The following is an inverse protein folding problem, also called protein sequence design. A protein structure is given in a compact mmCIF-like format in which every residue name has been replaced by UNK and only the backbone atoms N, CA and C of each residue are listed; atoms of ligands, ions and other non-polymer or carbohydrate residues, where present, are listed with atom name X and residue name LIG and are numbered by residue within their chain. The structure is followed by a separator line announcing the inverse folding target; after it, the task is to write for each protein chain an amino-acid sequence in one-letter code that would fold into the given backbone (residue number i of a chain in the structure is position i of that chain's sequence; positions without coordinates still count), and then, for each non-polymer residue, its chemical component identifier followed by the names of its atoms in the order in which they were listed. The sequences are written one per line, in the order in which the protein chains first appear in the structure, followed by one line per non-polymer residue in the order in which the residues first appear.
data_IF_734768732505
#
_entry.id   IF_734768732505
#
_cell.length_a   1.000
_cell.length_b   1.000
_cell.length_c   1.000
_cell.angle_alpha   90.00
_cell.angle_beta   90.00
_cell.angle_gamma   90.00
#
_symmetry.space_group_name_H-M   'P 1'
#
loop_
_entity.id
_entity.type
_entity.pdbx_description
1 polymer ?
#
# COMPACT_ATOMS: atom_id res chain seq x y z
N UNK A 1 21.88 20.84 17.32
CA UNK A 1 21.15 21.14 15.38
C UNK A 1 19.94 21.37 15.33
N UNK A 2 19.64 22.33 14.40
CA UNK A 2 17.86 22.42 14.34
C UNK A 2 17.64 20.76 13.77
N UNK A 3 16.50 20.55 14.36
CA UNK A 3 15.98 18.79 14.11
C UNK A 3 15.35 18.72 12.76
N UNK A 4 16.01 18.22 11.97
CA UNK A 4 15.88 17.96 10.55
C UNK A 4 14.26 17.10 10.28
N UNK A 5 13.52 16.97 11.34
CA UNK A 5 12.33 16.60 10.93
C UNK A 5 10.84 17.33 11.35
N UNK A 6 11.37 18.85 11.33
CA UNK A 6 10.76 19.50 11.17
C UNK A 6 9.28 19.92 9.56
N UNK A 7 10.34 19.90 8.73
CA UNK A 7 9.82 20.65 7.86
C UNK A 7 8.57 19.16 7.19
N UNK A 8 9.41 17.85 7.13
CA UNK A 8 8.20 16.46 6.98
C UNK A 8 7.07 17.02 7.98
N UNK A 9 7.26 16.93 9.32
CA UNK A 9 6.37 16.98 10.39
C UNK A 9 5.34 18.36 9.70
N UNK A 10 6.08 19.29 9.53
CA UNK A 10 4.82 20.37 8.78
C UNK A 10 4.31 20.31 8.00
N UNK A 11 4.84 19.41 7.16
CA UNK A 11 3.72 19.03 5.75
C UNK A 11 2.89 17.76 6.11
N UNK A 12 3.01 17.08 6.78
CA UNK A 12 2.32 15.98 7.21
C UNK A 12 1.57 16.39 8.22
N UNK A 13 0.90 17.61 8.95
CA UNK A 13 0.62 18.52 9.74
C UNK A 13 -0.35 19.12 8.18
N UNK A 14 -0.35 19.94 8.05
CA UNK A 14 -1.03 20.63 6.73
C UNK A 14 -1.56 19.33 5.99
N UNK A 15 -1.01 18.52 5.28
CA UNK A 15 -1.81 17.23 4.76
C UNK A 15 -2.68 15.95 5.56
N UNK A 16 -2.77 16.14 6.79
CA UNK A 16 -3.42 15.94 8.09
C UNK A 16 -5.10 16.56 7.88
N UNK A 17 -5.10 17.70 8.19
CA UNK A 17 -6.08 19.34 8.40
C UNK A 17 -6.62 19.23 7.06
N UNK A 18 -6.00 19.40 6.07
CA UNK A 18 -6.45 19.23 4.16
C UNK A 18 -7.06 17.80 3.99
N UNK A 19 -6.40 17.00 4.56
CA UNK A 19 -6.97 15.07 4.30
C UNK A 19 -8.70 15.42 5.22
N UNK A 20 -8.30 15.79 6.54
CA UNK A 20 -9.64 15.52 7.42
C UNK A 20 -10.74 16.90 6.80
N UNK A 21 -10.57 17.84 5.98
CA UNK A 21 -11.38 18.59 5.44
C UNK A 21 -12.15 18.40 4.35
N UNK A 22 -11.02 18.16 3.55
CA UNK A 22 -11.40 17.02 2.09
C UNK A 22 -12.37 16.43 2.42
N UNK A 23 -12.12 15.09 3.52
CA UNK A 23 -13.29 14.24 3.86
C UNK A 23 -14.34 14.78 4.34
N UNK A 24 -14.43 15.30 5.43
CA UNK A 24 -15.38 16.16 6.22
C UNK A 24 -16.33 16.70 4.90
N UNK A 25 -15.78 17.51 3.69
CA UNK A 25 -16.70 18.09 3.01
C UNK A 25 -17.16 17.02 1.69
N UNK A 26 -16.78 16.05 1.40
CA UNK A 26 -16.97 15.01 0.57
C UNK A 26 -18.23 14.21 1.71
N UNK A 27 -17.93 13.67 2.61
CA UNK A 27 -19.05 13.23 3.02
C UNK A 27 -20.46 13.61 3.49
N UNK A 28 -20.32 15.09 3.81
CA UNK A 28 -20.99 15.62 3.76
C UNK A 28 -22.14 15.57 2.67
N UNK A 29 -21.50 16.14 1.28
CA UNK A 29 -22.11 16.21 -0.17
C UNK A 29 -22.58 14.54 0.08
N UNK A 30 -21.98 13.75 0.29
CA UNK A 30 -22.37 12.55 0.04
C UNK A 30 -23.49 11.72 0.65
N UNK A 31 -23.45 12.49 1.81
CA UNK A 31 -24.73 12.18 2.82
C UNK A 31 -25.92 12.89 2.38
N UNK A 32 -25.64 14.51 2.08
CA UNK A 32 -26.78 15.03 1.75
C UNK A 32 -27.19 14.76 0.31
N UNK A 33 -26.75 14.54 -0.59
CA UNK A 33 -26.92 14.74 -1.68
C UNK A 33 -26.96 13.25 -2.83
N UNK A 34 -26.25 12.64 -2.36
CA UNK A 34 -25.57 11.72 -3.43
C UNK A 34 -26.80 10.52 -2.93
N UNK A 35 -27.86 10.24 -4.12
CA UNK A 35 -29.08 9.30 -4.05
C UNK A 35 -28.78 7.73 -4.27
N UNK A 36 -27.44 7.82 -4.94
CA UNK A 36 -27.35 5.76 -4.92
C UNK A 36 -26.35 5.96 -3.32
N UNK A 37 -27.40 4.85 -3.42
CA UNK A 37 -26.99 3.83 -1.83
C UNK A 37 -25.41 3.10 -1.65
N UNK A 38 -25.07 2.83 -3.47
CA UNK A 38 -23.70 2.10 -3.46
C UNK A 38 -22.43 3.35 -3.03
N UNK A 39 -22.75 4.22 -3.53
CA UNK A 39 -21.53 5.69 -3.92
C UNK A 39 -21.76 6.38 -2.34
N UNK A 40 -22.86 6.07 -1.94
CA UNK A 40 -22.64 6.53 -0.42
C UNK A 40 -22.29 5.62 0.42
N UNK A 41 -22.29 4.57 0.80
CA UNK A 41 -21.84 2.82 1.26
C UNK A 41 -20.10 2.77 1.12
N UNK A 42 -19.66 3.75 -0.38
CA UNK A 42 -18.50 3.66 -0.62
C UNK A 42 -17.58 4.87 0.20
N UNK A 43 -17.84 6.25 -0.29
CA UNK A 43 -17.75 7.05 0.79
C UNK A 43 -17.53 6.80 2.47
N UNK A 44 -18.86 6.56 2.90
CA UNK A 44 -18.71 5.84 4.66
C UNK A 44 -17.91 5.05 4.57
N UNK A 45 -17.06 3.67 3.92
CA UNK A 45 -15.68 2.81 3.41
C UNK A 45 -15.09 3.67 4.07
N UNK A 46 -14.56 4.85 3.02
CA UNK A 46 -13.36 5.93 2.85
C UNK A 46 -13.52 6.60 3.94
N UNK A 47 -14.23 7.00 5.02
CA UNK A 47 -14.52 7.87 5.62
C UNK A 47 -14.15 6.60 7.46
N UNK A 48 -14.62 5.75 6.87
CA UNK A 48 -14.24 4.46 7.58
C UNK A 48 -12.70 3.94 7.42
N UNK A 49 -12.09 3.88 6.64
CA UNK A 49 -10.22 3.80 6.76
C UNK A 49 -9.83 5.17 7.31
N UNK A 50 -10.27 5.95 7.04
CA UNK A 50 -8.95 7.16 7.82
C UNK A 50 -9.62 6.94 9.14
N UNK A 51 -10.26 6.89 10.06
CA UNK A 51 -11.12 6.85 10.98
C UNK A 51 -10.08 5.50 11.69
N UNK A 52 -10.19 4.61 11.46
CA UNK A 52 -9.78 2.96 11.71
C UNK A 52 -8.20 2.99 11.18
N UNK A 53 -7.47 3.76 10.66
CA UNK A 53 -6.50 2.82 9.73
C UNK A 53 -5.64 4.58 9.97
N UNK A 54 -5.73 5.84 9.44
CA UNK A 54 -5.15 7.22 9.95
C UNK A 54 -5.40 7.47 10.70
N UNK A 55 -6.45 7.25 11.59
CA UNK A 55 -6.36 8.51 13.01
C UNK A 55 -6.15 7.09 13.89
N UNK A 56 -6.88 5.95 14.12
CA UNK A 56 -6.62 5.14 15.48
C UNK A 56 -5.36 4.43 15.40
N UNK A 57 -5.24 4.12 13.92
CA UNK A 57 -4.20 3.49 13.60
C UNK A 57 -3.19 4.07 13.75
N UNK A 58 -2.99 5.56 13.10
CA UNK A 58 -1.40 5.60 13.75
C UNK A 58 -1.38 6.75 15.02
N UNK A 59 -2.02 6.89 15.75
CA UNK A 59 -2.39 7.12 17.08
C UNK A 59 -1.55 6.02 18.34
N UNK A 60 -2.19 4.83 17.80
CA UNK A 60 -1.83 3.71 18.52
C UNK A 60 -0.34 3.02 18.16
N UNK A 61 -0.19 2.95 16.43
CA UNK A 61 1.28 3.29 16.52
C UNK A 61 2.50 4.47 16.71
N UNK A 62 1.92 5.61 17.41
CA UNK A 62 2.84 6.27 17.82
C UNK A 62 3.02 6.29 19.62
N UNK A 63 1.98 5.51 20.10
CA UNK A 63 1.77 5.22 21.06
C UNK A 63 2.78 3.92 21.70
N UNK A 64 2.70 2.85 20.58
CA UNK A 64 3.57 1.60 20.87
C UNK A 64 4.83 1.80 20.58
N UNK A 65 5.37 2.99 19.85
CA UNK A 65 6.52 2.68 19.01
C UNK A 65 7.83 2.25 20.00
N UNK A 66 7.79 2.98 20.76
CA UNK A 66 8.99 2.71 21.58
C UNK A 66 8.85 1.36 22.15
N UNK A 67 7.86 0.87 22.41
CA UNK A 67 8.00 -0.66 22.85
C UNK A 67 8.37 -1.93 21.63
N UNK A 68 7.45 -1.40 20.26
CA UNK A 68 8.02 -1.77 19.20
C UNK A 68 9.22 -1.92 19.02
N UNK A 69 10.04 -0.99 18.74
CA UNK A 69 11.06 -1.52 18.39
C UNK A 69 11.97 -1.41 19.44
N UNK A 70 11.80 -1.51 20.37
CA UNK A 70 12.81 -2.16 21.57
C UNK A 70 12.80 -4.07 21.56
N UNK A 71 11.37 -4.03 21.31
CA UNK A 71 10.62 -5.84 20.87
C UNK A 71 11.54 -6.23 19.14
N UNK A 72 11.05 -5.33 18.18
CA UNK A 72 11.84 -5.89 17.07
C UNK A 72 13.51 -6.31 17.38
N UNK A 73 14.28 -5.04 17.70
CA UNK A 73 15.32 -5.04 18.77
C UNK A 73 16.08 -5.87 18.50
N UNK A 74 15.24 -7.03 19.21
CA UNK A 74 15.96 -8.28 19.86
C UNK A 74 16.10 -9.44 18.68
N UNK A 75 15.02 -8.92 17.74
CA UNK A 75 14.93 -10.28 16.75
C UNK A 75 15.69 -10.44 16.02
N UNK A 76 16.92 -11.47 15.76
CA UNK A 76 17.64 -11.90 15.14
C UNK A 76 17.54 -11.74 13.42
N UNK A 77 18.77 -11.13 12.73
CA UNK A 77 18.63 -10.79 10.91
C UNK A 77 19.04 -9.46 10.84
N UNK A 78 19.32 -9.31 9.58
CA UNK A 78 19.83 -7.84 8.57
C UNK A 78 18.02 -7.05 9.07
N UNK A 79 18.40 -5.65 9.34
CA UNK A 79 17.71 -4.73 9.18
C UNK A 79 16.55 -4.60 8.23
N UNK A 80 17.85 -4.68 7.11
CA UNK A 80 16.90 -4.73 5.72
C UNK A 80 15.41 -5.37 5.70
N UNK A 81 15.94 -7.12 5.81
CA UNK A 81 14.50 -7.55 5.71
C UNK A 81 13.50 -7.69 6.82
N UNK A 82 14.16 -7.18 7.77
CA UNK A 82 13.45 -6.76 9.18
C UNK A 82 12.17 -5.23 8.71
N UNK A 83 12.67 -4.61 8.26
CA UNK A 83 12.51 -3.78 7.63
C UNK A 83 10.90 -3.95 6.73
N UNK A 84 11.55 -4.70 5.36
CA UNK A 84 10.68 -5.47 4.57
C UNK A 84 9.45 -6.28 5.17
N UNK A 85 9.80 -7.26 5.69
CA UNK A 85 8.83 -7.60 6.24
C UNK A 85 7.96 -7.26 7.59
N UNK A 86 8.12 -6.28 8.15
CA UNK A 86 7.47 -5.50 8.71
C UNK A 86 6.42 -4.11 7.79
N UNK A 87 7.16 -3.90 6.74
CA UNK A 87 6.30 -3.21 5.46
C UNK A 87 4.94 -3.92 5.41
N UNK A 88 5.62 -5.30 4.83
CA UNK A 88 4.57 -6.59 4.55
C UNK A 88 3.34 -6.46 5.66
N UNK A 89 3.65 -7.17 6.69
CA UNK A 89 2.87 -6.92 7.63
C UNK A 89 1.77 -5.91 7.88
N UNK A 90 2.31 -4.74 7.79
CA UNK A 90 1.49 -3.53 7.84
C UNK A 90 0.68 -3.23 6.96
N UNK A 91 1.13 -4.02 5.39
CA UNK A 91 0.26 -3.90 4.30
C UNK A 91 -1.20 -4.56 4.42
N UNK A 92 -0.72 -5.91 5.22
CA UNK A 92 -1.56 -6.69 5.29
C UNK A 92 -2.53 -6.43 6.51
N UNK A 93 -1.69 -5.63 7.51
CA UNK A 93 -3.06 -5.18 8.22
C UNK A 93 -3.67 -4.06 8.02
N UNK A 94 -3.41 -3.24 7.13
CA UNK A 94 -4.47 -2.34 6.69
C UNK A 94 -5.25 -2.96 5.42
N UNK A 95 -4.72 -3.99 4.78
CA UNK A 95 -5.78 -4.35 3.73
C UNK A 95 -7.00 -5.55 4.86
N UNK A 96 -6.83 -6.05 5.86
CA UNK A 96 -7.59 -6.10 6.61
C UNK A 96 -8.24 -5.31 7.06
N UNK A 97 -7.91 -3.94 7.33
CA UNK A 97 -9.14 -3.50 7.60
C UNK A 97 -9.98 -2.66 6.21
N UNK A 98 -9.67 -2.56 5.00
CA UNK A 98 -10.30 -2.26 3.89
C UNK A 98 -11.38 -3.59 3.82
N UNK A 99 -10.57 -4.65 4.00
CA UNK A 99 -11.53 -5.80 3.43
C UNK A 99 -12.48 -5.60 4.34
N UNK A 100 -12.09 -5.68 5.92
CA UNK A 100 -13.72 -5.74 6.78
C UNK A 100 -14.49 -4.63 6.80
N UNK A 101 -14.11 -3.28 6.26
CA UNK A 101 -14.48 -2.01 5.61
C UNK A 101 -15.74 -2.23 4.48
N UNK A 102 -15.04 -3.38 3.35
CA UNK A 102 -15.72 -3.92 2.45
C UNK A 102 -16.95 -4.65 2.95
N UNK A 103 -16.71 -5.67 3.65
CA UNK A 103 -17.39 -6.88 4.41
C UNK A 103 -19.08 -6.28 5.01
N UNK A 104 -18.38 -4.98 5.17
CA UNK A 104 -19.27 -3.72 6.37
C UNK A 104 -20.60 -2.93 5.40
N UNK A 105 -20.11 -3.33 4.18
CA UNK A 105 -20.82 -2.33 3.00
C UNK A 105 -22.11 -2.02 3.37
N UNK A 106 -22.70 -3.31 3.46
CA UNK A 106 -24.43 -3.65 3.59
C UNK A 106 -24.85 -3.08 4.79
N UNK A 107 -23.92 -2.73 6.29
CA UNK A 107 -23.90 -1.67 7.65
C UNK A 107 -24.02 -0.52 7.26
N UNK A 108 -23.48 -0.16 5.92
CA UNK A 108 -23.16 1.37 5.44
C UNK A 108 -24.70 1.66 4.54
N UNK A 109 -25.59 0.58 4.27
CA UNK A 109 -26.62 0.73 3.67
C UNK A 109 -26.28 0.89 1.54
N UNK A 110 -25.62 0.36 1.76
CA UNK A 110 -25.52 -0.83 -0.08
C UNK A 110 -26.25 -2.00 -0.14
N UNK A 111 -26.66 -1.10 -1.47
CA UNK A 111 -28.09 -2.37 -1.79
C UNK A 111 -27.10 -3.23 -2.80
N UNK A 112 -25.79 -2.86 -3.36
CA UNK A 112 -25.37 -3.86 -4.09
C UNK A 112 -23.67 -4.67 -3.41
N UNK A 113 -23.11 -5.50 -4.33
CA UNK A 113 -21.57 -6.14 -3.90
C UNK A 113 -20.69 -5.41 -4.42
N UNK A 114 -21.57 -4.66 -5.85
CA UNK A 114 -20.56 -3.21 -6.58
C UNK A 114 -19.63 -2.63 -5.87
N UNK A 115 -20.02 -1.84 -4.18
CA UNK A 115 -20.17 -1.09 -3.38
C UNK A 115 -18.52 -1.55 -2.58
N UNK A 116 -17.64 -1.53 -3.05
CA UNK A 116 -16.50 -2.23 -2.23
C UNK A 116 -15.49 -0.63 -2.86
N UNK A 117 -14.56 -1.01 -1.68
CA UNK A 117 -13.21 -0.22 -1.62
C UNK A 117 -11.92 -0.82 -1.80
N UNK A 118 -11.78 -2.03 -2.07
CA UNK A 118 -11.12 -3.14 -2.01
C UNK A 118 -11.45 -4.01 -3.14
N UNK A 119 -10.62 -4.38 -4.28
CA UNK A 119 -10.35 -5.71 -5.28
C UNK A 119 -11.36 -6.80 -5.12
N UNK A 120 -12.05 -7.23 -4.10
CA UNK A 120 -12.69 -8.10 -3.77
C UNK A 120 -13.07 -8.77 -1.70
N UNK A 121 -13.88 -9.09 -1.70
CA UNK A 121 -14.69 -9.30 -0.13
C UNK A 121 -13.78 -10.42 0.16
N UNK A 122 -12.87 -11.15 -0.27
CA UNK A 122 -11.58 -12.18 0.28
C UNK A 122 -11.08 -11.69 0.45
N UNK A 123 -10.17 -11.66 1.64
CA UNK A 123 -9.17 -10.97 2.18
C UNK A 123 -7.65 -11.62 1.37
N UNK A 124 -7.73 -12.89 1.67
CA UNK A 124 -6.65 -13.64 0.40
C UNK A 124 -6.46 -13.54 -0.83
N UNK A 125 -7.17 -12.92 -1.68
CA UNK A 125 -7.26 -12.12 -2.83
C UNK A 125 -6.91 -11.32 -2.87
N UNK A 126 -7.34 -10.19 -1.64
CA UNK A 126 -7.22 -8.90 -1.66
C UNK A 126 -5.12 -8.60 -1.68
N UNK A 127 -4.76 -9.51 -0.34
CA UNK A 127 -3.42 -9.67 -0.07
C UNK A 127 -2.44 -10.10 -1.08
N UNK A 128 -3.08 -11.19 -2.31
CA UNK A 128 -2.57 -12.07 -3.30
C UNK A 128 -2.24 -10.51 -4.82
N UNK A 129 -3.42 -9.66 -4.97
CA UNK A 129 -3.22 -8.83 -5.46
C UNK A 129 -2.17 -7.44 -5.24
N UNK A 130 -2.81 -7.02 -3.90
CA UNK A 130 -2.00 -5.34 -3.86
C UNK A 130 -0.82 -5.48 -2.74
N UNK A 131 -0.91 -6.64 -1.47
CA UNK A 131 0.32 -6.67 -0.68
C UNK A 131 1.54 -6.68 -1.79
N UNK A 132 1.28 -7.74 -2.76
CA UNK A 132 2.46 -8.56 -3.80
C UNK A 132 2.97 -7.46 -4.47
N UNK A 133 1.78 -6.35 -4.71
CA UNK A 133 2.38 -5.54 -5.54
C UNK A 133 3.20 -4.16 -5.22
N UNK A 134 3.40 -4.46 -3.37
CA UNK A 134 3.87 -3.49 -2.57
C UNK A 134 5.40 -4.05 -2.21
N UNK A 135 5.66 -5.23 -2.58
CA UNK A 135 7.13 -5.91 -2.00
C UNK A 135 7.81 -5.19 -2.90
N UNK A 136 8.04 -5.19 -4.11
CA UNK A 136 9.21 -3.85 -4.55
C UNK A 136 9.36 -3.04 -4.49
N UNK A 137 8.22 -2.42 -3.91
CA UNK A 137 8.02 -0.90 -3.24
C UNK A 137 9.29 -1.21 -2.25
N UNK A 138 8.48 -2.02 -1.05
CA UNK A 138 9.45 -2.14 0.19
C UNK A 138 10.52 -2.49 0.03
N UNK A 139 11.30 -3.54 -0.80
CA UNK A 139 12.86 -3.70 -1.00
C UNK A 139 13.14 -2.38 -1.79
N UNK A 140 12.73 -1.37 -2.94
CA UNK A 140 13.34 -0.54 -2.96
C UNK A 140 13.30 0.56 -2.03
N UNK A 141 12.62 0.77 -0.97
CA UNK A 141 12.85 1.63 0.36
C UNK A 141 13.92 1.09 0.78
N UNK A 142 14.36 -0.24 1.28
CA UNK A 142 15.17 -0.79 2.20
C UNK A 142 16.18 -0.61 1.41
N UNK A 143 16.24 -0.89 -0.04
CA UNK A 143 17.92 -0.43 -0.77
C UNK A 143 18.17 1.34 -0.41
N UNK A 144 17.25 2.07 -0.43
CA UNK A 144 17.24 3.67 0.14
C UNK A 144 17.94 4.20 1.05
N UNK A 145 17.15 3.42 2.21
CA UNK A 145 17.43 3.93 3.47
C UNK A 145 18.81 3.08 4.11
N UNK A 146 19.40 2.02 2.93
CA UNK A 146 20.64 1.90 3.05
C UNK A 146 21.58 2.50 2.49
N UNK A 147 21.58 3.51 1.66
CA UNK A 147 21.64 4.83 0.61
C UNK A 147 21.76 5.91 1.50
N UNK A 148 20.95 6.25 2.36
CA UNK A 148 20.24 7.81 2.75
C UNK A 148 19.96 7.62 3.91
N UNK A 149 20.33 8.71 4.57
CA UNK A 149 20.00 8.90 5.64
C UNK A 149 18.14 9.32 6.33
N UNK A 150 17.28 9.05 5.67
CA UNK A 150 15.91 9.34 5.84
C UNK A 150 15.33 9.15 7.15
N UNK A 151 15.00 10.38 7.82
CA UNK A 151 13.69 9.80 8.83
C UNK A 151 12.80 9.16 8.58
N UNK A 152 12.00 8.89 9.92
CA UNK A 152 11.22 7.83 9.75
C UNK A 152 9.73 9.29 9.07
N UNK A 153 10.05 10.21 9.65
CA UNK A 153 8.55 10.89 9.01
C UNK A 153 9.06 11.00 7.85
N UNK A 154 9.67 11.99 7.56
CA UNK A 154 10.71 11.76 5.67
C UNK A 154 9.76 10.54 5.06
N UNK A 155 10.52 9.03 5.48
CA UNK A 155 9.89 7.77 4.94
C UNK A 155 8.26 7.52 4.48
N UNK A 156 7.40 8.05 5.59
CA UNK A 156 6.11 8.15 5.75
C UNK A 156 5.28 8.66 4.52
N UNK A 157 6.62 10.20 4.93
CA UNK A 157 6.11 11.17 3.75
C UNK A 157 6.47 10.86 2.52
N UNK A 158 6.83 10.35 2.31
CA UNK A 158 7.81 10.35 0.51
C UNK A 158 6.58 9.11 0.06
N UNK A 159 6.71 7.71 0.86
CA UNK A 159 5.96 6.48 0.79
C UNK A 159 4.54 6.91 0.60
N UNK A 160 4.17 7.81 1.23
CA UNK A 160 2.95 8.20 1.21
C UNK A 160 2.47 9.31 0.01
N UNK A 161 3.35 9.89 -0.56
CA UNK A 161 3.19 10.94 -1.77
C UNK A 161 3.42 9.62 -2.84
N UNK A 162 4.23 8.61 -2.97
CA UNK A 162 4.53 7.30 -3.86
C UNK A 162 3.26 6.69 -4.14
N UNK A 163 2.77 6.63 -2.90
CA UNK A 163 1.08 5.80 -3.34
C UNK A 163 0.15 6.67 -3.57
N UNK A 164 0.00 7.95 -3.63
CA UNK A 164 -0.80 8.79 -3.99
C UNK A 164 -0.55 9.14 -5.58
N UNK A 165 1.01 9.20 -6.10
CA UNK A 165 1.30 9.02 -7.62
C UNK A 165 0.38 7.94 -8.06
N UNK A 166 0.76 6.83 -7.33
CA UNK A 166 0.03 5.37 -8.05
C UNK A 166 -1.17 5.34 -8.14
N UNK A 167 -2.23 5.75 -7.22
CA UNK A 167 -3.65 5.99 -7.16
C UNK A 167 -4.04 7.28 -8.40
N UNK A 168 -3.50 8.33 -8.69
CA UNK A 168 -3.55 9.00 -9.24
C UNK A 168 -3.19 8.35 -11.11
N UNK A 169 -1.86 7.65 -11.41
CA UNK A 169 -1.92 7.21 -12.47
C UNK A 169 -2.75 6.02 -12.65
N UNK A 170 -3.15 5.24 -11.70
CA UNK A 170 -3.80 4.11 -12.01
C UNK A 170 -5.63 4.34 -12.39
N UNK A 171 -5.82 5.16 -11.47
CA UNK A 171 -7.08 5.56 -11.31
C UNK A 171 -7.66 7.16 -11.38
N UNK A 172 -6.86 7.92 -11.94
CA UNK A 172 -7.13 9.02 -12.42
C UNK A 172 -6.54 10.06 -11.92
N UNK A 173 -6.14 11.28 -12.29
CA UNK A 173 -5.57 12.75 -11.61
C UNK A 173 -6.86 13.26 -10.80
N UNK A 174 -8.10 12.77 -10.50
CA UNK A 174 -8.81 13.45 -9.83
C UNK A 174 -8.34 12.60 -8.11
N UNK A 175 -7.72 11.57 -7.99
CA UNK A 175 -7.33 11.02 -7.05
C UNK A 175 -6.09 12.13 -6.40
N UNK A 176 -6.12 12.70 -7.02
CA UNK A 176 -4.26 13.98 -5.99
C UNK A 176 -5.43 14.70 -5.03
N UNK A 177 -6.71 15.51 -5.71
CA UNK A 177 -7.55 15.78 -4.30
C UNK A 177 -7.55 14.68 -3.24
N UNK A 178 -7.56 13.93 -2.76
CA UNK A 178 -7.16 12.99 -2.22
C UNK A 178 -5.77 12.93 -1.26
N UNK A 179 -5.00 13.72 -1.63
CA UNK A 179 -3.62 13.56 -1.51
C UNK A 179 -3.23 13.45 0.29
N UNK A 180 -4.13 14.11 1.14
CA UNK A 180 -4.09 14.14 2.53
C UNK A 180 -4.03 12.91 3.01
N UNK A 181 -5.60 12.12 2.50
CA UNK A 181 -6.20 10.80 2.48
C UNK A 181 -4.66 9.70 2.30
N UNK A 182 -4.48 9.54 1.14
CA UNK A 182 -3.62 8.74 0.25
C UNK A 182 -2.69 8.50 1.24
N UNK A 183 -1.61 9.89 1.37
CA UNK A 183 -0.32 10.05 2.13
C UNK A 183 -0.21 9.66 3.31
N UNK A 184 -1.48 9.67 4.43
CA UNK A 184 -1.59 8.51 5.53
C UNK A 184 -1.82 7.08 5.23
N UNK A 185 -2.47 7.00 4.09
CA UNK A 185 -2.98 5.35 4.07
C UNK A 185 -1.63 5.05 3.66
N UNK A 186 -0.91 4.96 2.91
CA UNK A 186 0.45 4.39 2.51
C UNK A 186 1.34 4.90 3.34
N UNK A 187 1.69 5.70 3.82
CA UNK A 187 2.35 6.27 4.79
C UNK A 187 2.65 5.55 6.10
N UNK A 188 1.68 5.10 6.56
CA UNK A 188 1.46 4.60 7.73
C UNK A 188 1.91 3.12 7.72
N UNK A 189 1.83 2.50 6.52
CA UNK A 189 2.32 1.38 6.04
C UNK A 189 3.82 1.13 6.85
N UNK A 190 4.68 1.70 6.12
CA UNK A 190 5.99 2.45 6.26
C UNK A 190 6.34 3.30 7.87
N UNK A 191 5.79 3.67 8.33
CA UNK A 191 5.90 4.64 9.13
C UNK A 191 6.55 3.55 10.72
N UNK A 192 6.01 2.81 10.87
CA UNK A 192 6.77 2.21 12.50
C UNK A 192 7.61 1.31 11.83
N UNK A 193 7.96 0.16 10.46
CA UNK A 193 8.97 -0.47 10.41
C UNK A 193 10.15 1.01 10.10
N UNK A 194 9.94 1.79 9.95
CA UNK A 194 10.95 2.87 9.29
C UNK A 194 12.04 3.49 10.65
N UNK A 195 11.34 3.28 11.95
CA UNK A 195 12.03 3.74 13.00
C UNK A 195 12.75 2.74 13.55
N UNK A 196 12.46 0.90 13.09
CA UNK A 196 13.21 0.01 13.30
C UNK A 196 14.65 0.02 12.74
N UNK A 197 15.01 0.50 11.72
CA UNK A 197 16.62 1.23 11.14
C UNK A 197 17.42 1.63 11.45
N UNK A 198 18.77 0.91 11.72
CA UNK A 198 19.67 1.95 13.32
C UNK A 198 20.25 3.28 12.57
N UNK A 199 20.77 3.70 13.19
CA UNK A 199 20.22 5.36 12.82
C UNK A 199 22.44 5.37 12.87
N UNK A 200 23.23 4.47 13.32
CA UNK A 200 24.27 4.18 13.29
C UNK A 200 24.76 3.29 12.13
N UNK A 201 24.47 4.09 10.99
CA UNK A 201 24.67 3.20 9.53
C UNK A 201 25.36 4.23 8.49
N UNK A 202 26.11 3.57 8.16
CA UNK A 202 27.29 4.13 6.76
C UNK A 202 26.47 5.00 5.58
N UNK A 203 25.57 5.94 6.28
CA UNK A 203 24.48 6.45 5.02
C UNK A 203 24.59 8.18 5.64
N UNK A 204 24.38 8.45 3.79
CA UNK A 204 24.71 9.84 3.83
C UNK A 204 23.23 10.60 3.67
N UNK A 205 23.65 11.73 3.84
CA UNK A 205 22.56 12.79 3.83
C UNK A 205 21.80 12.90 2.58
N UNK A 206 20.80 12.83 2.38
CA UNK A 206 20.03 13.10 1.32
C UNK A 206 19.40 14.45 0.55
N UNK A 207 20.02 14.65 -0.37
CA UNK A 207 20.20 15.93 -0.63
C UNK A 207 18.52 16.04 -1.45
N UNK A 208 18.10 17.19 -1.79
CA UNK A 208 16.37 17.63 -2.62
C UNK A 208 16.52 16.32 -3.92
N UNK A 209 17.21 15.96 -4.93
CA UNK A 209 16.87 15.24 -5.88
C UNK A 209 16.33 13.94 -5.34
N UNK A 210 17.00 13.33 -4.33
CA UNK A 210 16.67 11.90 -3.47
C UNK A 210 15.55 12.15 -3.31
N UNK A 211 14.34 13.34 -2.82
CA UNK A 211 13.54 13.18 -2.44
C UNK A 211 12.22 13.08 -3.73
N UNK A 212 12.82 13.46 -4.79
CA UNK A 212 12.13 12.91 -6.04
C UNK A 212 12.41 11.75 -6.15
N UNK A 213 13.82 10.96 -6.33
CA UNK A 213 13.89 9.53 -6.55
C UNK A 213 12.76 8.48 -5.54
N UNK A 214 12.72 9.21 -3.88
CA UNK A 214 12.48 8.52 -2.96
C UNK A 214 10.89 8.21 -3.61
N UNK A 215 10.43 9.21 -3.95
CA UNK A 215 8.78 9.02 -4.47
C UNK A 215 8.70 8.33 -5.99
N UNK A 216 9.44 8.40 -6.77
CA UNK A 216 9.12 7.79 -8.10
C UNK A 216 10.25 6.33 -8.41
N UNK A 217 10.88 6.40 -7.56
CA UNK A 217 12.29 5.12 -8.12
C UNK A 217 10.94 4.04 -7.58
N UNK A 218 10.57 3.77 -6.54
CA UNK A 218 9.62 2.79 -6.00
C UNK A 218 8.07 2.08 -7.38
N UNK A 219 7.80 3.14 -7.73
CA UNK A 219 7.17 3.06 -8.99
C UNK A 219 7.41 2.35 -10.29
N UNK A 220 9.11 2.61 -10.42
CA UNK A 220 9.77 2.26 -11.55
C UNK A 220 10.42 0.88 -11.33
N UNK A 221 10.88 0.35 -10.00
CA UNK A 221 10.93 -1.20 -9.02
C UNK A 221 10.25 -2.13 -9.45
N UNK A 222 8.83 -1.43 -9.71
CA UNK A 222 7.34 -2.41 -9.87
C UNK A 222 7.99 -3.40 -11.09
N UNK A 223 8.91 -2.51 -11.97
CA UNK A 223 8.29 -3.21 -13.27
C UNK A 223 9.54 -4.48 -13.74
N UNK A 224 10.43 -5.02 -13.02
CA UNK A 224 10.85 -6.22 -13.25
C UNK A 224 9.80 -7.19 -12.50
N UNK A 225 8.97 -6.62 -11.14
CA UNK A 225 8.10 -8.08 -10.84
C UNK A 225 7.16 -8.09 -11.90
N UNK A 226 6.55 -7.00 -12.65
CA UNK A 226 5.59 -7.32 -13.40
C UNK A 226 5.92 -8.03 -14.62
N UNK A 227 7.02 -7.52 -15.23
CA UNK A 227 7.89 -8.55 -16.45
C UNK A 227 8.13 -9.96 -16.03
N UNK A 228 8.72 -10.02 -14.86
CA UNK A 228 8.34 -11.61 -14.09
C UNK A 228 7.31 -12.45 -14.26
N UNK A 229 6.21 -11.73 -13.39
CA UNK A 229 5.05 -12.19 -13.21
C UNK A 229 4.26 -12.63 -14.58
N UNK A 230 4.24 -11.71 -15.51
CA UNK A 230 3.85 -12.25 -17.14
C UNK A 230 4.60 -13.22 -17.59
N UNK A 231 6.00 -13.34 -17.57
CA UNK A 231 6.70 -14.11 -18.11
C UNK A 231 6.25 -15.49 -17.40
N UNK A 232 5.96 -16.16 -16.10
CA UNK A 232 5.63 -16.83 -15.14
C UNK A 232 4.14 -17.28 -15.91
N UNK A 233 3.30 -16.58 -15.98
CA UNK A 233 1.91 -16.80 -16.24
C UNK A 233 2.17 -17.40 -17.49
N UNK A 234 2.74 -16.69 -18.64
CA UNK A 234 2.54 -17.02 -20.34
C UNK A 234 3.22 -18.47 -20.31
N UNK A 235 4.07 -18.72 -19.67
CA UNK A 235 4.83 -20.19 -19.20
C UNK A 235 3.93 -21.23 -18.58
N UNK A 236 3.39 -20.67 -18.11
CA UNK A 236 2.46 -21.74 -17.53
C UNK A 236 1.01 -21.82 -18.72
N UNK A 237 0.58 -20.88 -18.99
CA UNK A 237 -0.46 -21.47 -19.98
C UNK A 237 0.49 -21.62 -21.15
N UNK A 238 1.52 -21.44 -21.61
CA UNK A 238 2.10 -22.61 -22.59
C UNK A 238 2.00 -23.54 -22.39
N UNK A 239 2.68 -23.89 -21.15
CA UNK A 239 3.15 -25.77 -20.90
C UNK A 239 1.22 -26.05 -20.81
N UNK A 240 0.58 -25.39 -20.38
CA UNK A 240 -0.87 -26.50 -20.40
C UNK A 240 -1.19 -26.77 -22.13
N UNK A 241 -1.19 -25.49 -22.65
CA UNK A 241 -1.58 -26.24 -23.97
C UNK A 241 -0.97 -26.81 -24.82
N UNK A 242 -0.17 -27.25 -24.73
CA UNK A 242 0.99 -27.84 -24.66
C UNK A 242 1.11 -29.69 -24.38
N UNK A 243 0.69 -29.65 -23.12
CA UNK A 243 0.44 -30.55 -22.36
C UNK A 243 -1.05 -31.28 -22.87
N UNK A 244 -2.25 -30.25 -23.35
CA UNK A 244 -3.51 -30.17 -24.07
C UNK A 244 -3.07 -30.93 -25.41
N UNK A 245 -2.28 -30.36 -26.28
CA UNK A 245 -2.14 -30.94 -27.87
C UNK A 245 -1.74 -32.16 -27.39
N UNK A 246 -0.39 -32.33 -27.00
CA UNK A 246 0.30 -33.49 -26.28
C UNK A 246 -1.33 -34.81 -25.97
N UNK A 247 -1.88 -34.79 -25.55
CA UNK A 247 -3.17 -35.34 -24.71
C UNK A 247 -4.36 -35.77 -26.36
N UNK A 248 -4.55 -34.54 -26.28
CA UNK A 248 -5.42 -34.96 -28.00
C UNK A 248 -4.37 -35.51 -29.42
N UNK A 249 -3.35 -35.61 -29.27
CA UNK A 249 -2.47 -36.42 -30.24
C UNK A 249 -2.47 -37.64 -29.81
N UNK A 250 -2.06 -37.89 -28.61
CA UNK A 250 -2.32 -39.48 -28.27
C UNK A 250 -3.93 -39.86 -28.39
N UNK A 251 -4.68 -39.20 -27.60
CA UNK A 251 -6.03 -40.16 -28.18
C UNK A 251 -6.65 -40.03 -29.37
N UNK A 252 -6.25 -39.12 -30.75
CA UNK A 252 -6.31 -39.46 -32.15
C UNK A 252 -5.77 -40.28 -32.36
N UNK A 253 -4.54 -41.06 -32.13
CA UNK A 253 -3.53 -42.24 -31.96
C UNK A 253 -4.34 -43.56 -31.62
N UNK A 254 -4.77 -43.40 -30.73
CA UNK A 254 -6.06 -44.73 -30.00
C UNK A 254 -7.10 -44.97 -30.95
N UNK A 255 -7.51 -44.16 -31.72
CA UNK A 255 -9.05 -44.09 -31.99
C UNK A 255 -8.54 -44.40 -33.86
N UNK A 256 -7.36 -44.21 -34.26
CA UNK A 256 -7.35 -44.18 -35.76
C UNK A 256 -6.58 -45.50 -35.69
N UNK A 257 -6.80 -46.66 -35.09
CA UNK A 257 -6.07 -48.24 -35.09
C UNK A 257 -5.58 -48.51 -36.59
N UNK A 258 -4.43 -48.47 -36.43
CA UNK A 258 -4.15 -49.10 -37.76
C UNK A 258 -2.38 -49.46 -37.37
#
# INVERSE_FOLDING_TARGET
MPRKDTVARRLLQILAVYGLLAVAVVGVIAFAAEKDPDKRAIVGMGIGLIVIWCILGGVAMRLIRGRFVGWIGHLGGGWRLRFVLLCIAMAMLEEAVTTSLTNAAPLLGAATEAARITSSTNYIEVISGSVVAFIPWFICWAWLLNRYDFNPLEVMLLFGLTGTAAESITFGVKNIAGVGMWVFVYGLMVYLPAHTVPQERESRDPRWWHWLLAVFLPLVFIFPFVVYVVYVIVRSVAGRVRNATGALSLWKRKETGS
#
